data_IF_216399214513
#
_entry.id   IF_216399214513
#
_cell.length_a   1.000
_cell.length_b   1.000
_cell.length_c   1.000
_cell.angle_alpha   90.00
_cell.angle_beta   90.00
_cell.angle_gamma   90.00
#
_symmetry.space_group_name_H-M   'P 1'
#
loop_
_entity.id
_entity.type
_entity.pdbx_description
1 polymer ?
#
# COMPACT_ATOMS: atom_id res chain seq x y z
N UNK A 1 62.81 28.47 1.76
CA UNK A 1 61.02 28.33 1.96
C UNK A 1 60.74 27.06 2.17
N UNK A 2 60.50 26.64 3.20
CA UNK A 2 60.30 25.10 3.44
C UNK A 2 59.36 24.05 3.25
N UNK A 3 59.94 22.76 3.27
CA UNK A 3 58.84 21.53 2.27
C UNK A 3 57.98 21.30 3.49
N UNK A 4 56.43 21.62 3.84
CA UNK A 4 55.91 21.11 4.45
C UNK A 4 55.20 19.37 4.37
N UNK A 5 56.49 18.32 5.42
CA UNK A 5 56.05 17.46 5.33
C UNK A 5 54.89 16.89 5.91
N UNK A 6 53.30 16.99 6.31
CA UNK A 6 53.15 16.28 7.13
C UNK A 6 51.33 16.24 7.02
N UNK A 7 50.76 15.01 6.53
CA UNK A 7 49.49 14.84 7.02
C UNK A 7 49.15 13.20 6.25
N UNK A 8 49.82 11.85 6.83
CA UNK A 8 48.92 10.89 6.18
C UNK A 8 47.63 10.56 6.66
N UNK A 9 46.65 10.39 5.59
CA UNK A 9 45.63 10.07 6.19
C UNK A 9 45.40 9.41 6.97
N UNK A 10 44.72 8.96 8.34
CA UNK A 10 44.37 8.04 9.10
C UNK A 10 43.88 6.89 8.25
N UNK A 11 43.78 5.51 8.64
CA UNK A 11 43.03 4.96 8.13
C UNK A 11 41.19 4.68 9.07
N UNK A 12 40.29 5.04 8.10
CA UNK A 12 39.42 5.11 8.69
C UNK A 12 38.59 3.34 8.91
N UNK A 13 39.13 2.91 10.44
CA UNK A 13 38.75 2.21 10.92
C UNK A 13 37.33 1.68 10.75
N UNK A 14 36.33 1.37 9.88
CA UNK A 14 35.10 1.17 9.94
C UNK A 14 34.74 -0.14 10.87
N UNK A 15 34.74 0.34 12.38
CA UNK A 15 33.84 -0.70 13.17
C UNK A 15 32.82 -1.59 12.51
N UNK A 16 33.43 -2.87 12.28
CA UNK A 16 32.74 -3.80 12.18
C UNK A 16 31.50 -3.57 13.13
N UNK A 17 30.26 -3.45 12.84
CA UNK A 17 28.94 -3.93 13.80
C UNK A 17 28.80 -5.63 13.82
N UNK A 18 29.18 -5.96 15.02
CA UNK A 18 29.22 -7.25 15.51
C UNK A 18 27.70 -7.37 15.00
N UNK A 19 27.38 -8.81 14.30
CA UNK A 19 26.34 -9.01 13.62
C UNK A 19 25.39 -9.36 15.38
N UNK A 20 24.23 -9.00 15.71
CA UNK A 20 23.59 -9.43 16.54
C UNK A 20 23.28 -10.85 16.70
N UNK A 21 23.43 -10.95 18.21
CA UNK A 21 23.52 -12.26 19.01
C UNK A 21 22.25 -13.17 18.40
N UNK A 22 22.18 -14.06 17.77
CA UNK A 22 20.63 -15.15 17.37
C UNK A 22 19.58 -14.82 19.07
N UNK A 23 18.54 -14.37 18.98
CA UNK A 23 17.80 -13.64 19.50
C UNK A 23 16.68 -15.27 19.79
N UNK A 24 16.64 -16.00 21.35
CA UNK A 24 16.60 -17.68 21.13
C UNK A 24 14.73 -16.96 21.12
N UNK A 25 14.55 -16.21 21.40
CA UNK A 25 12.70 -15.94 22.03
C UNK A 25 12.21 -15.17 21.36
N UNK A 26 10.69 -15.17 20.79
CA UNK A 26 10.02 -14.72 20.38
C UNK A 26 9.37 -13.24 20.85
N UNK A 27 9.94 -13.24 22.50
CA UNK A 27 9.72 -12.08 22.99
C UNK A 27 10.37 -11.34 23.06
N UNK A 28 11.85 -11.64 22.83
CA UNK A 28 12.74 -10.92 22.72
C UNK A 28 13.08 -10.54 21.20
N UNK A 29 12.64 -11.08 20.23
CA UNK A 29 11.94 -10.63 18.69
C UNK A 29 11.64 -9.36 18.73
N UNK A 30 10.49 -9.03 19.64
CA UNK A 30 9.12 -8.09 19.89
C UNK A 30 9.78 -6.97 20.53
N UNK A 31 10.69 -7.24 21.60
CA UNK A 31 11.32 -5.79 22.57
C UNK A 31 12.33 -5.58 21.15
N UNK A 32 13.39 -6.22 20.41
CA UNK A 32 13.78 -5.74 19.30
C UNK A 32 13.64 -5.26 18.51
N UNK A 33 12.25 -5.16 18.28
CA UNK A 33 11.27 -4.28 17.05
C UNK A 33 10.87 -3.63 17.70
N UNK A 34 10.49 -3.10 18.85
CA UNK A 34 10.27 -1.94 19.33
C UNK A 34 11.22 -1.14 20.01
N UNK A 35 12.48 -1.68 19.99
CA UNK A 35 13.68 -0.51 20.78
C UNK A 35 14.01 -0.17 18.94
N UNK A 36 14.18 -0.90 17.92
CA UNK A 36 14.88 -0.29 16.50
C UNK A 36 13.99 1.22 16.50
N UNK A 37 14.94 2.30 16.71
CA UNK A 37 14.93 3.47 15.94
C UNK A 37 13.73 3.38 15.06
N UNK A 38 12.67 4.48 14.78
CA UNK A 38 11.88 5.08 14.17
C UNK A 38 12.49 5.66 13.03
N UNK A 39 12.45 5.41 11.68
CA UNK A 39 13.46 5.56 10.22
C UNK A 39 12.93 7.12 10.26
N UNK A 40 13.96 7.46 9.65
CA UNK A 40 13.64 9.43 9.55
C UNK A 40 12.41 9.82 8.31
N UNK A 41 12.09 10.48 8.39
CA UNK A 41 10.63 10.79 7.56
C UNK A 41 11.23 10.61 5.50
N UNK A 42 12.89 11.30 5.81
CA UNK A 42 13.38 10.87 4.43
C UNK A 42 13.71 9.48 3.62
N UNK A 43 12.97 8.68 4.72
CA UNK A 43 13.64 7.08 4.12
C UNK A 43 12.24 6.04 3.93
N UNK A 44 11.26 6.89 3.73
CA UNK A 44 9.69 6.75 3.16
C UNK A 44 9.53 7.13 1.90
N UNK A 45 10.02 7.95 1.23
CA UNK A 45 9.96 8.44 0.43
C UNK A 45 10.97 7.48 -1.20
N UNK A 46 10.24 6.11 -1.04
CA UNK A 46 10.98 4.86 -2.46
C UNK A 46 10.07 3.58 -1.91
N UNK A 47 8.94 3.53 -3.63
CA UNK A 47 7.74 2.83 -2.66
C UNK A 47 7.41 2.16 -3.88
N UNK A 48 8.16 1.47 -4.98
CA UNK A 48 7.15 0.18 -5.63
C UNK A 48 8.56 -1.07 -5.48
N UNK A 49 9.61 -0.67 -5.53
CA UNK A 49 10.82 -1.89 -5.78
C UNK A 49 11.14 -2.33 -4.20
N UNK A 50 11.27 -0.64 -3.27
CA UNK A 50 11.23 -1.35 -1.51
C UNK A 50 9.78 -1.45 -0.72
N UNK A 51 9.17 -1.67 -1.54
CA UNK A 51 7.90 -2.42 -0.87
C UNK A 51 7.56 -3.69 -0.82
N UNK A 52 8.44 -4.16 -2.04
CA UNK A 52 8.60 -6.09 -1.78
C UNK A 52 9.91 -6.54 -1.09
N UNK A 53 11.10 -5.64 -1.22
CA UNK A 53 12.05 -5.95 -0.43
C UNK A 53 11.64 -5.31 1.16
N UNK A 54 11.31 -4.40 1.04
CA UNK A 54 11.11 -4.13 3.24
C UNK A 54 9.98 -4.94 3.59
N UNK A 55 8.63 -5.20 2.86
CA UNK A 55 7.60 -6.02 3.61
C UNK A 55 7.35 -7.75 3.00
N UNK A 56 8.74 -8.17 2.29
CA UNK A 56 8.96 -9.66 2.69
C UNK A 56 9.04 -9.75 0.99
N UNK A 57 8.43 -9.92 0.34
CA UNK A 57 8.22 -10.26 -1.19
C UNK A 57 9.60 -11.05 -1.27
N UNK A 58 10.40 -9.71 -1.60
CA UNK A 58 11.75 -9.97 -2.06
C UNK A 58 12.21 -11.16 -1.16
N UNK A 59 12.86 -11.38 0.39
CA UNK A 59 12.89 -12.38 1.22
C UNK A 59 12.21 -13.10 0.70
N UNK A 60 11.26 -13.46 0.68
CA UNK A 60 10.15 -14.74 0.44
C UNK A 60 10.63 -15.64 -0.86
N UNK A 61 10.81 -14.88 -2.22
CA UNK A 61 11.67 -15.28 -3.41
C UNK A 61 13.23 -15.56 -2.89
N UNK A 62 13.84 -14.69 -2.24
CA UNK A 62 15.45 -15.40 -2.45
C UNK A 62 15.58 -16.53 -1.12
N UNK A 63 14.08 -16.54 -0.33
CA UNK A 63 14.40 -17.98 0.60
C UNK A 63 13.83 -18.92 -0.16
N UNK A 64 13.12 -19.07 -1.38
CA UNK A 64 12.44 -20.13 -1.52
C UNK A 64 13.14 -20.43 -2.67
N UNK A 65 13.95 -19.57 -4.24
CA UNK A 65 14.46 -19.85 -4.76
C UNK A 65 15.90 -19.86 -4.67
N UNK A 66 16.43 -19.40 -3.86
CA UNK A 66 18.21 -19.27 -3.60
C UNK A 66 18.48 -18.20 -4.03
N UNK A 67 18.30 -17.09 -5.00
CA UNK A 67 18.84 -16.08 -5.12
C UNK A 67 17.48 -14.96 -5.75
N UNK A 68 17.98 -13.64 -6.53
CA UNK A 68 16.68 -12.61 -6.75
C UNK A 68 16.18 -13.03 -8.27
N UNK A 69 16.64 -13.61 -9.03
CA UNK A 69 15.78 -13.66 -10.01
C UNK A 69 14.51 -13.83 -10.40
N UNK A 70 13.73 -14.51 -9.46
CA UNK A 70 12.14 -14.68 -9.50
C UNK A 70 11.57 -13.66 -9.34
N UNK A 71 11.99 -12.93 -8.05
CA UNK A 71 11.60 -11.41 -7.62
C UNK A 71 11.64 -10.34 -9.06
N UNK A 72 12.79 -10.20 -9.94
CA UNK A 72 12.98 -9.53 -10.75
C UNK A 72 12.13 -9.52 -11.74
N UNK A 73 11.94 -10.60 -11.77
CA UNK A 73 10.79 -11.55 -13.09
C UNK A 73 9.31 -10.80 -12.61
N UNK A 74 8.99 -10.85 -11.12
CA UNK A 74 7.69 -10.63 -10.79
C UNK A 74 7.40 -8.93 -11.32
N UNK A 75 8.88 -8.53 -10.60
CA UNK A 75 8.69 -7.01 -10.24
C UNK A 75 8.59 -5.79 -11.84
N UNK A 76 9.40 -7.00 -13.04
CA UNK A 76 9.40 -6.40 -14.48
C UNK A 76 8.25 -6.82 -15.13
N UNK A 77 7.43 -7.68 -14.35
CA UNK A 77 6.17 -8.09 -14.49
C UNK A 77 4.85 -6.76 -14.48
N UNK A 78 5.34 -6.46 -12.79
CA UNK A 78 4.21 -5.40 -12.01
C UNK A 78 4.18 -4.25 -13.04
N UNK A 79 5.43 -3.81 -13.68
CA UNK A 79 5.43 -2.51 -14.37
C UNK A 79 3.76 -3.05 -15.72
N UNK A 80 3.50 -4.30 -15.89
CA UNK A 80 2.46 -4.40 -17.10
C UNK A 80 1.36 -4.34 -16.49
N UNK A 81 1.01 -4.28 -15.27
CA UNK A 81 -0.11 -4.27 -14.68
C UNK A 81 -1.05 -3.48 -15.10
N UNK A 82 -2.34 -2.87 -15.25
CA UNK A 82 -3.29 -2.39 -15.44
C UNK A 82 -3.52 -1.58 -13.91
N UNK A 83 -3.23 0.21 -14.19
CA UNK A 83 -3.73 1.00 -13.12
C UNK A 83 -5.53 0.62 -12.26
N UNK A 84 -6.29 0.91 -13.37
CA UNK A 84 -7.33 0.95 -13.36
C UNK A 84 -8.31 -0.41 -13.83
N UNK A 85 -9.66 -0.65 -13.62
CA UNK A 85 -10.70 -1.27 -14.27
C UNK A 85 -11.88 -0.40 -14.43
N UNK A 86 -12.48 -0.33 -15.85
CA UNK A 86 -14.02 -0.17 -15.69
C UNK A 86 -15.07 -0.69 -16.08
N UNK A 87 -16.17 -1.35 -14.99
CA UNK A 87 -16.84 -1.64 -14.97
C UNK A 87 -18.34 -1.49 -15.99
N UNK A 88 -18.54 -2.17 -17.27
CA UNK A 88 -20.40 -1.91 -17.70
C UNK A 88 -20.05 -0.47 -18.01
N UNK A 89 -18.96 0.81 -18.03
CA UNK A 89 -19.02 2.12 -17.75
C UNK A 89 -19.49 2.99 -16.89
N UNK A 90 -19.67 1.87 -15.89
CA UNK A 90 -20.34 2.36 -14.57
C UNK A 90 -19.61 2.36 -13.31
N UNK A 91 -19.21 1.72 -12.83
CA UNK A 91 -17.74 1.39 -11.64
C UNK A 91 -16.52 1.29 -12.01
N UNK A 92 -16.16 2.52 -11.63
CA UNK A 92 -14.79 2.97 -12.00
C UNK A 92 -13.82 2.15 -10.55
N UNK A 93 -12.99 1.17 -10.87
CA UNK A 93 -12.10 0.17 -10.08
C UNK A 93 -10.60 0.54 -9.73
N UNK A 94 -10.17 0.80 -8.83
CA UNK A 94 -8.46 1.28 -8.77
C UNK A 94 -8.01 0.80 -7.32
N UNK A 95 -7.01 0.66 -7.04
CA UNK A 95 -6.23 0.01 -5.64
C UNK A 95 -6.06 1.39 -4.50
N UNK A 96 -5.65 2.51 -4.63
CA UNK A 96 -5.59 4.17 -4.22
C UNK A 96 -7.16 4.48 -4.01
N UNK A 97 -7.12 5.86 -4.93
CA UNK A 97 -8.04 6.34 -5.06
C UNK A 97 -7.94 7.27 -5.98
N UNK A 98 -8.26 8.62 -5.90
CA UNK A 98 -8.84 9.99 -6.73
C UNK A 98 -7.33 10.51 -6.90
N UNK A 99 -7.06 11.66 -7.93
CA UNK A 99 -6.10 11.99 -8.13
C UNK A 99 -6.26 13.84 -8.49
N UNK A 100 -5.79 14.49 -7.89
CA UNK A 100 -5.96 15.93 -8.77
C UNK A 100 -5.27 16.38 -9.64
N UNK A 101 -4.73 15.85 -10.17
CA UNK A 101 -3.97 15.87 -11.88
C UNK A 101 -5.19 15.02 -12.45
N UNK A 102 -6.44 14.41 -12.11
CA UNK A 102 -6.73 13.01 -12.94
C UNK A 102 -8.86 13.79 -12.65
N UNK A 103 -8.98 14.36 -13.87
CA UNK A 103 -10.87 15.01 -13.91
C UNK A 103 -11.26 13.96 -15.08
N UNK A 104 -10.62 13.44 -15.66
CA UNK A 104 -11.15 12.22 -16.69
C UNK A 104 -11.00 10.90 -16.70
N UNK A 105 -11.13 9.85 -17.41
CA UNK A 105 -11.03 8.79 -17.43
C UNK A 105 -9.82 8.54 -18.96
N UNK A 106 -9.89 9.48 -19.35
CA UNK A 106 -8.88 10.33 -20.84
C UNK A 106 -7.46 10.66 -20.22
N UNK A 107 -7.97 10.94 -19.09
CA UNK A 107 -6.47 11.21 -18.97
C UNK A 107 -5.88 10.00 -17.92
N UNK A 108 -6.13 9.01 -17.47
CA UNK A 108 -5.69 7.90 -16.79
C UNK A 108 -5.45 6.84 -18.35
N UNK A 109 -6.17 6.79 -19.35
CA UNK A 109 -5.73 6.16 -20.28
C UNK A 109 -4.51 6.65 -20.89
N UNK A 110 -3.71 8.06 -21.07
CA UNK A 110 -2.86 8.88 -21.64
C UNK A 110 -1.75 8.43 -21.10
N UNK A 111 -1.88 7.89 -19.51
CA UNK A 111 -0.46 7.72 -18.60
C UNK A 111 0.29 6.76 -18.99
N UNK A 112 1.52 7.08 -19.22
CA UNK A 112 2.95 6.24 -19.51
C UNK A 112 3.09 4.88 -17.65
N UNK A 113 2.50 3.98 -18.36
CA UNK A 113 2.34 3.46 -17.26
C UNK A 113 3.01 2.31 -17.09
N UNK A 114 3.93 2.09 -17.97
CA UNK A 114 4.89 0.78 -18.41
C UNK A 114 6.40 1.78 -17.61
N UNK A 115 6.37 1.23 -16.03
CA UNK A 115 7.23 2.23 -15.23
C UNK A 115 7.37 2.25 -13.99
N UNK A 116 8.23 1.65 -13.50
CA UNK A 116 7.94 1.61 -11.71
C UNK A 116 7.49 3.16 -11.30
N UNK A 117 6.32 2.53 -10.11
CA UNK A 117 5.52 3.53 -9.51
C UNK A 117 6.14 5.23 -9.37
N UNK A 118 5.86 6.29 -10.02
CA UNK A 118 6.88 7.54 -9.00
C UNK A 118 6.44 7.41 -7.86
N UNK A 119 6.83 8.59 -7.35
CA UNK A 119 6.88 8.97 -5.92
C UNK A 119 5.79 9.63 -5.51
N UNK A 120 5.68 10.51 -6.89
CA UNK A 120 4.63 11.68 -7.25
C UNK A 120 3.72 11.18 -8.29
N UNK A 121 2.61 12.41 -8.19
CA UNK A 121 1.92 12.44 -9.83
C UNK A 121 0.60 11.13 -9.72
N UNK A 122 0.15 10.91 -10.88
CA UNK A 122 -1.26 10.89 -11.18
C UNK A 122 -1.31 9.62 -10.66
N UNK A 123 -0.24 8.50 -11.28
CA UNK A 123 0.30 7.40 -11.67
C UNK A 123 0.45 6.23 -9.67
N UNK A 124 0.85 7.75 -8.98
CA UNK A 124 1.28 7.10 -7.14
C UNK A 124 -0.22 7.38 -7.20
N UNK A 125 -0.65 8.70 -7.07
CA UNK A 125 -1.70 9.34 -6.05
C UNK A 125 -3.24 7.99 -6.73
N UNK A 126 -3.55 7.02 -7.90
CA UNK A 126 -4.25 6.27 -8.15
C UNK A 126 -3.79 5.05 -7.58
N UNK A 127 -2.45 4.73 -6.79
CA UNK A 127 -2.71 3.42 -6.10
C UNK A 127 -2.26 3.79 -4.69
N UNK A 128 -2.18 5.10 -4.04
CA UNK A 128 -2.16 5.90 -2.56
C UNK A 128 -2.99 6.31 -2.22
N UNK A 129 -4.33 7.18 -2.78
CA UNK A 129 -4.95 8.16 -2.28
C UNK A 129 -5.86 7.23 -1.64
N UNK A 130 -6.42 8.30 -0.63
CA UNK A 130 -7.37 7.65 0.64
C UNK A 130 -8.64 8.65 0.51
N UNK A 131 -9.98 7.89 0.27
CA UNK A 131 -10.93 8.62 0.85
C UNK A 131 -11.27 9.25 2.14
N UNK A 132 -11.60 10.89 2.28
CA UNK A 132 -11.74 11.45 3.50
C UNK A 132 -12.81 11.75 3.91
N UNK A 133 -13.29 12.47 5.36
CA UNK A 133 -14.52 12.82 5.96
C UNK A 133 -14.55 14.58 5.22
N UNK A 134 -13.49 15.15 5.11
CA UNK A 134 -13.22 16.32 5.25
C UNK A 134 -13.57 16.54 3.30
N UNK A 135 -14.20 17.33 3.35
CA UNK A 135 -14.12 18.45 1.80
C UNK A 135 -13.11 18.86 1.67
N UNK A 136 -12.82 18.84 -0.11
CA UNK A 136 -11.62 19.05 -1.18
C UNK A 136 -10.23 17.89 -0.57
N UNK A 137 -9.51 18.37 -1.27
CA UNK A 137 -8.07 17.63 -0.95
C UNK A 137 -7.45 17.85 0.14
N UNK A 138 -7.03 16.73 0.30
CA UNK A 138 -5.80 17.17 1.61
C UNK A 138 -4.25 16.25 1.13
N UNK A 139 -3.57 16.43 2.11
CA UNK A 139 -2.08 15.51 1.53
C UNK A 139 -2.55 14.55 2.92
N UNK A 140 -1.75 13.08 2.26
CA UNK A 140 -1.90 11.77 2.60
C UNK A 140 -0.98 11.75 4.07
N UNK A 141 -1.45 11.35 4.86
CA UNK A 141 -0.57 10.88 6.16
C UNK A 141 -0.08 9.66 5.68
N UNK A 142 -0.03 8.99 5.02
CA UNK A 142 1.12 7.60 4.35
C UNK A 142 2.37 7.96 3.64
N UNK A 143 2.69 9.80 3.49
CA UNK A 143 3.53 10.52 2.44
C UNK A 143 3.91 10.35 0.84
N UNK A 144 2.30 9.64 0.42
CA UNK A 144 2.08 9.40 -0.77
C UNK A 144 1.18 9.63 -1.16
N UNK A 145 0.40 9.94 -2.50
CA UNK A 145 -0.55 10.24 -2.49
C UNK A 145 -1.48 11.39 -1.39
N UNK A 146 -2.96 11.49 -2.33
CA UNK A 146 -3.82 12.85 -1.26
C UNK A 146 -5.41 12.17 -0.33
N UNK A 147 -5.57 12.44 0.68
CA UNK A 147 -6.86 12.36 0.69
C UNK A 147 -8.07 13.28 -0.07
N UNK A 148 -8.98 12.90 -0.35
CA UNK A 148 -10.47 12.84 -0.92
C UNK A 148 -11.54 13.14 -0.13
N UNK A 149 -12.60 14.05 -0.19
CA UNK A 149 -13.74 14.39 0.22
C UNK A 149 -14.93 13.53 -0.91
N UNK A 150 -16.04 13.56 -0.23
CA UNK A 150 -17.22 13.83 -1.21
C UNK A 150 -17.63 14.85 -2.02
N UNK A 151 -17.39 16.07 -2.19
CA UNK A 151 -17.31 16.55 -3.04
C UNK A 151 -16.32 16.01 -4.17
N UNK A 152 -15.30 15.66 -4.20
CA UNK A 152 -14.25 14.99 -5.10
C UNK A 152 -14.69 13.89 -5.63
N UNK A 153 -15.51 13.23 -4.92
CA UNK A 153 -16.21 11.87 -5.76
C UNK A 153 -17.06 12.19 -6.49
N UNK A 154 -17.54 12.92 -5.97
CA UNK A 154 -19.25 12.81 -6.12
C UNK A 154 -19.01 13.82 -8.05
N UNK A 155 -18.06 15.33 -8.18
CA UNK A 155 -17.46 15.15 -9.31
C UNK A 155 -17.15 14.40 -10.17
N UNK A 156 -15.77 13.70 -9.68
CA UNK A 156 -15.57 12.69 -10.96
C UNK A 156 -16.43 11.93 -11.46
N UNK A 157 -16.99 10.79 -10.53
CA UNK A 157 -18.38 10.16 -10.95
C UNK A 157 -19.35 10.55 -12.07
N UNK A 158 -20.09 12.41 -11.69
CA UNK A 158 -20.62 13.10 -12.67
C UNK A 158 -20.32 13.07 -13.86
N UNK A 159 -18.67 13.73 -13.80
CA UNK A 159 -18.25 14.03 -15.04
C UNK A 159 -17.52 13.09 -15.88
N UNK A 160 -17.74 12.02 -15.64
CA UNK A 160 -17.12 10.38 -16.26
C UNK A 160 -18.70 9.60 -16.11
N UNK A 161 -19.53 10.04 -15.74
CA UNK A 161 -20.84 9.26 -16.15
C UNK A 161 -20.58 7.95 -15.10
N UNK A 162 -20.33 7.90 -14.27
CA UNK A 162 -19.86 6.79 -13.30
C UNK A 162 -21.33 6.50 -12.12
N UNK A 163 -21.15 5.78 -11.56
CA UNK A 163 -21.83 5.55 -10.19
C UNK A 163 -21.35 5.05 -9.04
N UNK A 164 -20.21 4.09 -9.26
CA UNK A 164 -19.42 4.01 -7.62
C UNK A 164 -17.75 4.36 -8.64
N UNK A 165 -16.91 4.53 -7.42
CA UNK A 165 -16.01 4.14 -7.43
C UNK A 165 -15.33 2.66 -6.40
N UNK A 166 -14.48 2.28 -7.04
CA UNK A 166 -14.84 0.81 -5.68
C UNK A 166 -13.08 0.79 -5.65
N UNK A 167 -13.05 0.59 -4.33
CA UNK A 167 -11.52 0.58 -4.30
C UNK A 167 -10.84 -0.76 -3.29
N UNK A 168 -9.54 0.12 -2.30
CA UNK A 168 -9.01 -1.10 -1.92
C UNK A 168 -8.39 -0.65 -0.64
N UNK A 169 -7.20 -0.53 -0.63
CA UNK A 169 -5.86 -0.19 0.44
C UNK A 169 -6.09 -0.06 1.69
N UNK A 170 -7.05 0.56 2.44
CA UNK A 170 -7.45 0.61 3.52
C UNK A 170 -7.79 -0.80 4.02
N UNK A 171 -7.49 -0.97 5.39
CA UNK A 171 -8.01 -1.82 6.57
C UNK A 171 -9.64 -1.25 6.46
N UNK A 172 -10.56 -2.13 6.62
CA UNK A 172 -11.70 -1.61 7.24
C UNK A 172 -12.26 -2.89 7.78
N UNK A 173 -12.62 -3.16 9.29
CA UNK A 173 -12.99 -3.58 9.95
C UNK A 173 -13.71 -4.96 9.59
N UNK A 174 -15.00 -4.49 8.84
CA UNK A 174 -16.10 -5.60 8.37
C UNK A 174 -15.51 -6.00 7.20
N UNK A 175 -14.26 -5.88 6.63
CA UNK A 175 -14.04 -6.16 5.07
C UNK A 175 -14.41 -5.25 4.10
N UNK A 176 -15.36 -4.45 4.08
CA UNK A 176 -15.79 -3.48 3.31
C UNK A 176 -16.40 -2.39 3.74
N UNK A 177 -16.23 -1.08 3.24
CA UNK A 177 -17.21 0.04 3.73
C UNK A 177 -17.30 1.11 2.97
N UNK A 178 -18.88 1.49 3.25
CA UNK A 178 -19.15 2.88 2.15
C UNK A 178 -18.93 4.01 2.77
N UNK A 179 -18.54 5.10 2.00
CA UNK A 179 -18.57 6.45 2.47
C UNK A 179 -18.80 7.18 1.47
N UNK A 180 -18.76 8.99 1.36
CA UNK A 180 -19.18 9.60 0.77
C UNK A 180 -20.23 9.25 -0.41
N UNK A 181 -21.14 8.95 1.21
CA UNK A 181 -23.05 8.95 0.25
C UNK A 181 -23.17 8.25 -0.94
N UNK A 182 -22.27 6.38 -0.80
CA UNK A 182 -22.06 5.83 -1.35
C UNK A 182 -21.14 5.48 -3.00
N UNK A 183 -20.60 7.35 -2.81
CA UNK A 183 -19.66 7.34 -4.16
C UNK A 183 -18.61 6.35 -4.38
N UNK A 184 -17.90 6.32 -3.03
CA UNK A 184 -16.66 5.14 -2.79
C UNK A 184 -17.44 3.86 -1.90
N UNK A 185 -16.74 2.43 -2.58
CA UNK A 185 -16.51 1.92 -1.57
C UNK A 185 -15.44 1.23 -0.97
N UNK A 186 -14.83 0.61 -0.40
CA UNK A 186 -13.48 0.29 0.00
C UNK A 186 -13.82 -0.99 0.35
N UNK A 187 -12.89 -1.51 -0.19
CA UNK A 187 -13.40 -3.41 -0.32
C UNK A 187 -11.33 -3.91 0.32
N UNK A 188 -11.23 -4.76 1.21
CA UNK A 188 -10.68 -5.59 2.00
C UNK A 188 -10.62 -6.57 1.99
N UNK A 189 -9.52 -7.82 0.86
CA UNK A 189 -9.47 -8.97 0.77
C UNK A 189 -9.00 -9.94 2.06
N UNK A 190 -8.24 -9.10 2.69
CA UNK A 190 -7.75 -10.16 3.66
C UNK A 190 -7.88 -10.20 5.07
N UNK A 191 -8.48 -11.23 5.90
CA UNK A 191 -8.95 -11.84 7.19
C UNK A 191 -8.16 -11.53 8.18
N UNK A 192 -7.92 -10.98 9.30
CA UNK A 192 -7.44 -10.50 10.29
C UNK A 192 -5.89 -10.61 9.71
N UNK A 193 -5.78 -9.37 8.88
CA UNK A 193 -4.71 -8.74 8.55
C UNK A 193 -3.40 -8.75 9.58
N UNK A 194 -1.99 -9.16 9.12
CA UNK A 194 -1.20 -9.18 9.75
C UNK A 194 -1.04 -10.24 10.97
N UNK A 195 -2.11 -10.97 11.14
CA UNK A 195 -2.57 -11.76 12.32
C UNK A 195 -3.17 -10.65 13.78
N UNK A 196 -2.74 -9.70 13.77
CA UNK A 196 -3.17 -8.72 14.60
C UNK A 196 -4.39 -8.08 14.59
N UNK A 197 -5.26 -7.52 13.71
CA UNK A 197 -5.76 -6.45 13.31
C UNK A 197 -7.29 -7.36 13.59
N UNK A 198 -7.74 -8.53 13.41
CA UNK A 198 -9.19 -9.55 13.54
C UNK A 198 -9.99 -8.97 12.66
N UNK A 199 -10.03 -8.23 11.87
CA UNK A 199 -10.74 -7.79 10.43
C UNK A 199 -11.67 -8.89 9.70
N UNK A 200 -12.73 -8.95 9.44
CA UNK A 200 -13.04 -9.86 8.97
C UNK A 200 -12.69 -9.32 6.99
N UNK A 201 -12.73 -10.00 5.89
CA UNK A 201 -12.37 -9.55 4.47
C UNK A 201 -14.13 -9.54 3.86
N UNK A 202 -13.49 -9.01 3.07
CA UNK A 202 -15.27 -9.40 1.52
C UNK A 202 -14.93 -8.92 0.54
N UNK A 203 -15.39 -9.35 -0.65
CA UNK A 203 -15.18 -9.33 -1.77
C UNK A 203 -16.82 -8.64 -2.42
N UNK A 204 -17.01 -8.40 -3.24
CA UNK A 204 -18.37 -7.40 -3.85
C UNK A 204 -18.24 -8.36 -5.57
N UNK A 205 -19.85 -8.99 -5.38
CA UNK A 205 -20.02 -9.77 -6.60
C UNK A 205 -20.83 -8.82 -7.08
N UNK A 206 -20.77 -8.31 -8.43
CA UNK A 206 -21.80 -7.74 -9.41
C UNK A 206 -21.97 -8.91 -10.52
N UNK A 207 -23.64 -8.57 -10.64
CA UNK A 207 -24.21 -9.66 -11.69
C UNK A 207 -24.57 -8.87 -12.84
N UNK A 208 -25.00 -9.25 -14.16
CA UNK A 208 -25.20 -8.62 -15.59
C UNK A 208 -26.18 -7.33 -15.42
N UNK A 209 -26.18 -7.01 -14.18
CA UNK A 209 -27.41 -5.87 -14.45
C UNK A 209 -26.92 -4.69 -13.58
N UNK A 210 -25.84 -4.81 -13.11
CA UNK A 210 -24.86 -3.90 -11.95
C UNK A 210 -25.86 -4.36 -11.02
N UNK A 211 -26.20 -4.77 -10.61
CA UNK A 211 -26.37 -5.00 -8.97
C UNK A 211 -25.44 -6.28 -7.97
N UNK A 212 -25.22 -5.25 -6.90
CA UNK A 212 -23.99 -5.75 -6.26
C UNK A 212 -24.50 -6.50 -5.06
N UNK A 213 -23.86 -7.74 -4.55
CA UNK A 213 -23.91 -8.03 -2.64
C UNK A 213 -22.29 -8.21 -2.45
N UNK A 214 -21.96 -8.14 -1.19
CA UNK A 214 -20.89 -8.10 -0.32
C UNK A 214 -21.10 -9.45 0.02
N UNK A 215 -20.22 -10.37 -0.19
CA UNK A 215 -19.57 -11.24 0.29
C UNK A 215 -18.56 -11.59 1.47
N UNK A 216 -19.48 -11.21 2.76
CA UNK A 216 -17.58 -11.76 4.32
C UNK A 216 -17.25 -12.73 4.72
N UNK A 217 -16.00 -12.86 4.55
CA UNK A 217 -15.42 -13.99 5.21
C UNK A 217 -14.68 -13.80 6.50
N UNK A 218 -14.10 -14.59 6.96
CA UNK A 218 -13.45 -14.97 8.42
C UNK A 218 -11.96 -15.75 7.88
N UNK A 219 -11.04 -15.25 8.77
CA UNK A 219 -10.18 -16.40 7.99
C UNK A 219 -10.09 -17.87 8.21
N UNK A 220 -9.09 -18.49 7.26
CA UNK A 220 -8.88 -19.65 7.02
C UNK A 220 -8.73 -20.28 8.67
N UNK A 221 -9.36 -21.41 9.26
CA UNK A 221 -9.21 -22.10 10.61
C UNK A 221 -7.94 -22.92 10.29
N UNK A 222 -6.60 -22.09 11.24
CA UNK A 222 -5.31 -22.70 11.42
C UNK A 222 -5.42 -24.02 12.66
N UNK A 223 -4.81 -25.21 12.37
CA UNK A 223 -4.93 -25.53 13.92
C UNK A 223 -3.97 -24.89 14.49
N UNK A 224 -3.92 -24.78 15.98
CA UNK A 224 -3.47 -24.59 17.08
C UNK A 224 -2.67 -23.12 17.21
N UNK A 225 -3.84 -21.84 16.58
CA UNK A 225 -3.38 -20.51 16.76
C UNK A 225 -4.58 -19.96 17.79
N UNK A 226 -3.63 -19.20 18.41
CA UNK A 226 -4.75 -18.20 19.74
C UNK A 226 -5.60 -17.16 18.94
N UNK A 227 -7.03 -17.20 19.84
CA UNK A 227 -7.84 -16.21 19.31
C UNK A 227 -7.25 -14.51 19.34
N UNK A 228 -7.16 -14.02 18.57
CA UNK A 228 -6.69 -12.33 18.37
C UNK A 228 -8.15 -11.46 18.63
N UNK A 229 -7.30 -10.92 19.12
CA UNK A 229 -8.38 -9.29 19.94
C UNK A 229 -8.49 -8.28 18.53
N UNK A 230 -9.91 -8.23 18.45
CA UNK A 230 -10.13 -7.15 17.08
C UNK A 230 -9.25 -5.22 17.61
N UNK A 231 -8.10 -5.06 17.06
CA UNK A 231 -7.96 -3.56 17.06
C UNK A 231 -7.37 -3.06 15.62
N UNK A 232 -7.77 -2.19 15.26
CA UNK A 232 -6.72 -1.71 13.97
C UNK A 232 -5.62 -0.68 14.54
N UNK A 233 -4.45 -1.16 14.06
CA UNK A 233 -3.31 -0.10 14.42
C UNK A 233 -3.05 0.92 13.44
N UNK A 234 -2.77 2.65 13.81
CA UNK A 234 -3.02 3.51 13.44
C UNK A 234 -2.20 3.93 12.21
N UNK A 235 -1.10 3.08 12.08
CA UNK A 235 -0.74 2.91 10.50
C UNK A 235 -1.50 2.49 9.12
N UNK A 236 -2.68 1.47 9.37
CA UNK A 236 -3.78 1.56 8.70
C UNK A 236 -5.02 2.01 8.41
N UNK A 237 -4.93 3.03 9.17
CA UNK A 237 -5.90 4.35 9.00
C UNK A 237 -5.41 5.48 8.27
#
# INVERSE_FOLDING_TARGET
MEIDSGRTPEPHHLSLASDPESIPTLDGWIESLMSRKQLAENDVQRLCDRITQVYGFYDECLRKYGNANVWKYFTDLFDFLPLTALIDNQIFCLHGGLSPSIDTLDNIRALDRIQEVPHEGPMCDLLWSDPDDRCGWGISPRGAGYTFGQDISEAFNHNNGLTLVARAHQLVMEGYNWSQDRNVVTIFSAPNYCYRCGNQAAIMEIDEHLKYTFLQFDPCPRAGEPMVSRRTPDYFL
#
